data_IF_078133876374
#
_entry.id   IF_078133876374
#
_cell.length_a   1.000
_cell.length_b   1.000
_cell.length_c   1.000
_cell.angle_alpha   90.00
_cell.angle_beta   90.00
_cell.angle_gamma   90.00
#
_symmetry.space_group_name_H-M   'P 1'
#
loop_
_entity.id
_entity.type
_entity.pdbx_description
1 polymer ?
#
# COMPACT_ATOMS: atom_id res chain seq x y z
N UNK A 1 15.56 4.69 -20.11
CA UNK A 1 14.92 4.37 -18.58
C UNK A 1 14.93 5.47 -18.05
N UNK A 2 14.94 6.14 -17.03
CA UNK A 2 14.76 7.15 -15.84
C UNK A 2 14.53 6.19 -14.55
N UNK A 3 15.06 5.98 -13.65
CA UNK A 3 14.96 6.06 -12.34
C UNK A 3 13.75 6.71 -11.99
N UNK A 4 13.82 7.67 -11.96
CA UNK A 4 12.74 8.35 -11.63
C UNK A 4 11.24 7.67 -11.91
N UNK A 5 10.83 7.74 -13.18
CA UNK A 5 9.66 7.89 -14.13
C UNK A 5 9.44 6.03 -13.63
N UNK A 6 10.66 5.07 -13.93
CA UNK A 6 10.38 3.61 -13.86
C UNK A 6 9.78 3.34 -12.56
N UNK A 7 9.88 4.08 -10.86
CA UNK A 7 10.08 3.62 -10.08
C UNK A 7 8.59 4.47 -10.03
N UNK A 8 8.05 5.29 -10.46
CA UNK A 8 6.96 5.92 -10.14
C UNK A 8 5.76 4.75 -10.91
N UNK A 9 5.99 4.03 -12.04
CA UNK A 9 5.31 3.75 -12.42
C UNK A 9 4.89 1.80 -11.85
N UNK A 10 6.20 1.60 -10.68
CA UNK A 10 6.07 0.53 -10.54
C UNK A 10 5.68 0.59 -8.91
N UNK A 11 5.72 1.70 -8.11
CA UNK A 11 4.69 2.12 -6.76
C UNK A 11 3.63 2.40 -7.21
N UNK A 12 2.85 3.00 -8.52
CA UNK A 12 1.52 3.20 -8.82
C UNK A 12 1.09 2.24 -9.56
N UNK A 13 1.58 0.83 -10.09
CA UNK A 13 0.64 0.16 -11.43
C UNK A 13 0.76 1.01 -12.51
N UNK A 14 0.59 2.57 -12.79
CA UNK A 14 0.32 2.97 -13.97
C UNK A 14 0.65 2.59 -15.33
N UNK A 15 0.78 2.80 -16.11
CA UNK A 15 0.76 2.38 -17.84
C UNK A 15 1.90 3.89 -17.94
N UNK A 16 2.65 3.51 -18.77
CA UNK A 16 4.40 4.39 -19.19
C UNK A 16 4.02 5.63 -19.77
N UNK A 17 2.89 6.42 -20.28
CA UNK A 17 2.01 7.61 -20.75
C UNK A 17 1.08 8.10 -19.24
N UNK A 18 0.63 7.07 -18.37
CA UNK A 18 -0.22 7.87 -17.52
C UNK A 18 0.79 8.18 -16.10
N UNK A 19 0.23 9.22 -15.54
CA UNK A 19 1.22 10.17 -14.38
C UNK A 19 -0.05 9.29 -12.77
N UNK A 20 0.15 8.92 -12.05
CA UNK A 20 -0.99 8.63 -11.03
C UNK A 20 0.15 9.18 -9.61
N UNK A 21 -1.04 9.91 -8.86
CA UNK A 21 -0.39 10.41 -7.75
C UNK A 21 -0.80 9.58 -6.64
N UNK A 22 -1.43 8.00 -6.83
CA UNK A 22 -1.49 6.97 -5.86
C UNK A 22 -0.81 5.78 -6.10
N UNK A 23 -0.16 4.93 -4.70
CA UNK A 23 0.39 3.78 -5.00
C UNK A 23 -0.56 2.76 -5.15
N UNK A 24 -0.16 1.88 -5.96
CA UNK A 24 -1.59 0.81 -6.12
C UNK A 24 -1.36 0.36 -4.38
N UNK A 25 -1.27 -0.52 -3.33
CA UNK A 25 -1.03 -0.56 -2.27
C UNK A 25 -1.96 0.42 -1.24
N UNK A 26 -1.53 1.68 -1.42
CA UNK A 26 -2.36 3.07 -1.06
C UNK A 26 -3.81 2.72 -1.54
N UNK A 27 -4.19 2.30 -2.64
CA UNK A 27 -5.55 2.09 -3.24
C UNK A 27 -5.95 0.81 -2.50
N UNK A 28 -5.39 -0.24 -2.51
CA UNK A 28 -6.06 -1.31 -1.84
C UNK A 28 -5.75 -1.03 -0.71
N UNK A 29 -5.18 -0.57 0.23
CA UNK A 29 -5.43 0.07 1.83
C UNK A 29 -6.76 1.06 1.90
N UNK A 30 -7.16 2.08 0.96
CA UNK A 30 -7.99 2.95 1.09
C UNK A 30 -9.73 2.08 0.45
N UNK A 31 -9.41 0.88 -0.20
CA UNK A 31 -10.44 -0.01 -0.31
C UNK A 31 -10.70 -0.61 0.68
N UNK A 32 -9.94 -0.99 1.83
CA UNK A 32 -10.05 -1.68 3.03
C UNK A 32 -10.84 -0.86 4.22
N UNK A 33 -10.08 -0.16 3.83
CA UNK A 33 -10.30 1.31 5.06
C UNK A 33 -10.12 2.55 4.94
N UNK A 34 -11.55 2.91 4.23
CA UNK A 34 -11.92 4.03 3.16
C UNK A 34 -12.36 5.30 4.13
N UNK A 35 -12.55 4.95 5.43
CA UNK A 35 -12.21 6.22 6.37
C UNK A 35 -10.83 6.57 7.16
N UNK A 36 -10.12 5.74 6.62
CA UNK A 36 -8.70 6.10 7.15
C UNK A 36 -8.15 8.32 6.77
N UNK A 37 -7.52 8.63 7.36
CA UNK A 37 -7.04 8.21 9.03
C UNK A 37 -8.70 8.90 9.78
N UNK A 38 -9.65 9.19 9.41
CA UNK A 38 -10.37 9.77 10.57
C UNK A 38 -10.81 8.15 11.34
N UNK A 39 -10.91 8.29 12.54
CA UNK A 39 -11.31 7.28 13.63
C UNK A 39 -10.65 6.40 13.67
N UNK A 40 -9.06 6.35 13.02
CA UNK A 40 -8.02 5.52 13.19
C UNK A 40 -6.69 6.26 14.32
N UNK A 41 -6.26 5.44 15.47
CA UNK A 41 -5.93 4.31 15.51
C UNK A 41 -7.72 3.49 16.02
N UNK A 42 -8.03 2.64 15.97
CA UNK A 42 -9.11 1.84 16.70
C UNK A 42 -9.28 0.39 17.17
N UNK A 43 -10.66 -0.06 17.72
CA UNK A 43 -10.42 -1.20 18.40
C UNK A 43 -10.19 -2.31 17.87
N UNK A 44 -10.26 -2.57 16.12
CA UNK A 44 -10.57 -3.53 14.91
C UNK A 44 -8.84 -3.26 14.40
N UNK A 45 -8.43 -2.08 14.20
CA UNK A 45 -7.05 -1.46 13.82
C UNK A 45 -6.62 -0.43 14.78
N UNK A 46 -5.66 -1.59 15.92
CA UNK A 46 -4.85 -0.47 16.70
C UNK A 46 -3.98 0.07 15.85
N UNK A 47 -3.43 -0.97 14.52
CA UNK A 47 -1.79 -0.80 14.48
C UNK A 47 -1.93 0.11 12.88
N UNK A 48 -1.07 0.81 12.43
CA UNK A 48 -0.21 1.29 11.44
C UNK A 48 -1.36 0.21 10.32
N UNK A 49 -1.55 0.74 8.95
CA UNK A 49 -2.08 -0.36 8.04
C UNK A 49 -0.86 -0.72 7.57
N UNK A 50 0.10 -0.02 7.08
CA UNK A 50 1.71 -0.35 6.35
C UNK A 50 2.62 0.60 7.09
N UNK A 51 3.57 -0.39 7.07
CA UNK A 51 5.01 -0.17 7.73
C UNK A 51 5.95 0.20 6.84
N UNK A 52 6.76 1.00 6.39
CA UNK A 52 8.12 0.84 5.76
C UNK A 52 9.33 1.41 6.59
N UNK A 53 10.12 0.01 6.45
CA UNK A 53 11.37 0.37 7.47
C UNK A 53 12.24 1.33 6.33
N UNK A 54 12.41 2.66 7.34
CA UNK A 54 13.13 3.66 6.80
C UNK A 54 12.59 5.26 6.70
N UNK A 55 13.55 5.96 6.53
CA UNK A 55 13.22 7.53 6.70
C UNK A 55 11.97 8.15 6.16
N UNK A 56 11.28 7.48 5.19
CA UNK A 56 10.05 8.23 4.19
C UNK A 56 9.19 7.16 3.78
N UNK A 57 7.76 7.31 3.66
CA UNK A 57 6.88 6.42 3.36
C UNK A 57 6.67 6.27 1.76
N UNK A 58 6.72 5.37 1.03
CA UNK A 58 6.69 6.04 -0.44
C UNK A 58 5.47 5.80 -1.17
N UNK A 59 5.81 6.27 -2.36
CA UNK A 59 4.17 6.25 -3.52
C UNK A 59 3.75 5.20 -3.63
N UNK A 60 4.34 3.75 -3.13
CA UNK A 60 3.14 2.83 -3.02
C UNK A 60 1.94 2.79 -2.37
N UNK A 61 2.41 3.64 -0.82
CA UNK A 61 1.65 3.50 -0.23
C UNK A 61 0.90 4.40 -0.15
N UNK A 62 0.57 5.58 -0.75
CA UNK A 62 0.28 6.97 -0.76
C UNK A 62 -1.69 6.57 -1.59
N UNK A 63 -2.02 6.75 -0.49
CA UNK A 63 -3.69 7.06 -0.68
C UNK A 63 -4.26 8.09 -1.82
N UNK A 64 -5.64 7.99 -1.86
CA UNK A 64 -5.99 9.05 -2.83
C UNK A 64 -6.00 10.25 -1.66
N UNK A 65 -6.34 10.75 -0.62
CA UNK A 65 -6.50 11.30 0.53
C UNK A 65 -5.06 12.06 1.10
N UNK A 66 -4.32 10.99 1.20
CA UNK A 66 -3.47 10.55 2.54
C UNK A 66 -2.45 9.03 2.47
N UNK A 67 -0.87 9.18 3.20
CA UNK A 67 -0.63 8.21 3.23
C UNK A 67 -1.11 6.95 4.08
N UNK A 68 -1.50 6.00 3.66
CA UNK A 68 -1.73 4.62 4.23
C UNK A 68 -1.61 4.04 5.34
N UNK A 69 -0.01 4.58 5.35
CA UNK A 69 0.81 3.90 6.67
C UNK A 69 1.89 4.38 6.80
N UNK A 70 2.54 4.07 7.95
CA UNK A 70 4.15 5.35 8.63
C UNK A 70 5.33 4.61 7.74
N UNK A 71 6.61 5.55 7.90
CA UNK A 71 7.75 4.99 7.58
C UNK A 71 8.14 5.37 9.45
N UNK A 72 9.24 4.52 9.31
CA UNK A 72 9.62 4.10 10.68
C UNK A 72 11.28 2.96 10.52
N UNK A 73 12.21 4.17 11.22
CA UNK A 73 13.86 3.73 11.10
C UNK A 73 14.16 2.99 11.86
N UNK A 74 13.73 3.22 13.12
CA UNK A 74 14.15 2.58 14.36
C UNK A 74 13.43 2.27 15.24
N UNK A 75 12.20 0.88 15.38
CA UNK A 75 11.16 1.18 16.24
C UNK A 75 11.70 1.38 17.40
N UNK A 76 12.31 1.11 18.03
CA UNK A 76 12.87 1.44 19.70
C UNK A 76 13.03 2.37 20.14
N UNK A 77 13.26 3.56 18.95
CA UNK A 77 13.77 4.82 19.77
C UNK A 77 12.64 5.57 19.11
N UNK A 78 11.17 5.02 19.02
CA UNK A 78 10.03 6.42 18.77
C UNK A 78 9.95 7.26 19.92
N UNK A 79 9.88 8.80 19.38
CA UNK A 79 9.68 9.74 20.53
C UNK A 79 8.16 10.53 20.28
N UNK A 80 8.00 10.88 21.20
CA UNK A 80 6.83 11.21 20.85
C UNK A 80 6.61 13.11 20.02
N UNK A 81 5.99 13.41 18.78
CA UNK A 81 6.62 14.21 17.84
C UNK A 81 5.78 15.63 18.70
N UNK A 82 4.55 15.12 19.35
CA UNK A 82 4.20 16.47 19.77
C UNK A 82 3.43 15.83 20.99
N UNK A 83 4.07 16.86 22.23
CA UNK A 83 3.83 17.30 23.46
C UNK A 83 2.71 17.89 24.10
N UNK A 84 1.79 17.94 24.33
CA UNK A 84 0.96 19.35 24.86
C UNK A 84 0.06 20.22 24.45
N UNK A 85 0.13 20.36 23.08
CA UNK A 85 -0.65 21.68 22.42
C UNK A 85 -2.28 20.98 22.90
N UNK A 86 -2.83 21.46 23.82
CA UNK A 86 -4.12 20.82 24.07
C UNK A 86 -5.46 22.56 23.11
N UNK A 87 -4.61 23.46 22.95
CA UNK A 87 -4.91 24.64 22.21
C UNK A 87 -5.96 24.06 21.41
N UNK A 88 -7.63 24.50 21.73
CA UNK A 88 -8.54 24.56 20.09
C UNK A 88 -7.95 24.95 18.84
N UNK A 89 -8.21 24.38 17.92
CA UNK A 89 -7.66 25.10 16.57
C UNK A 89 -8.62 26.64 16.15
N UNK A 90 -8.33 27.25 15.37
CA UNK A 90 -9.07 28.37 15.39
C UNK A 90 -10.35 27.65 14.04
N UNK A 91 -11.25 28.29 13.91
CA UNK A 91 -12.15 27.93 13.07
C UNK A 91 -11.92 28.66 11.64
N UNK A 92 -11.09 28.65 10.94
CA UNK A 92 -10.41 29.22 10.32
C UNK A 92 -9.85 27.96 9.31
N UNK A 93 -9.49 28.74 7.80
CA UNK A 93 -8.72 27.72 7.14
C UNK A 93 -7.53 27.04 7.67
N UNK A 94 -6.70 27.99 7.91
CA UNK A 94 -5.46 27.69 8.63
C UNK A 94 -6.03 26.71 9.78
N UNK A 95 -6.79 27.10 10.70
CA UNK A 95 -7.10 26.08 11.67
C UNK A 95 -7.35 24.57 11.55
N UNK A 96 -8.13 24.60 10.23
CA UNK A 96 -8.32 23.06 9.64
C UNK A 96 -7.19 22.56 9.14
N UNK A 97 -6.19 22.90 8.92
CA UNK A 97 -4.82 22.18 8.21
C UNK A 97 -4.27 22.57 9.45
N UNK A 98 -4.72 23.14 10.83
CA UNK A 98 -3.62 22.84 11.74
C UNK A 98 -4.73 21.65 12.59
N UNK A 99 -5.37 21.45 12.36
CA UNK A 99 -6.49 20.17 13.09
C UNK A 99 -5.87 18.75 12.12
N UNK A 100 -5.80 19.05 11.44
CA UNK A 100 -5.59 17.59 10.07
C UNK A 100 -3.38 17.12 10.94
N UNK A 101 -3.51 18.25 10.54
CA UNK A 101 -1.60 18.17 10.96
C UNK A 101 -1.84 17.97 12.65
N UNK A 102 -2.25 18.13 13.64
CA UNK A 102 -2.74 17.73 15.16
C UNK A 102 -2.84 16.17 15.00
N UNK A 103 -4.19 15.80 14.48
CA UNK A 103 -4.34 14.55 13.95
C UNK A 103 -3.47 13.40 13.58
N UNK A 104 -2.94 13.68 12.81
CA UNK A 104 -1.53 12.92 12.36
C UNK A 104 -0.83 12.77 13.01
N UNK A 105 -0.48 14.34 13.51
CA UNK A 105 0.40 13.89 14.89
C UNK A 105 0.37 13.26 16.15
N UNK A 106 -1.08 12.73 16.52
CA UNK A 106 -1.47 12.48 17.54
C UNK A 106 -2.11 11.13 17.34
N UNK A 107 -2.07 10.44 16.03
CA UNK A 107 -1.95 9.01 15.14
C UNK A 107 -0.57 8.29 15.79
N UNK A 108 0.43 9.40 14.48
CA UNK A 108 2.02 8.88 14.85
C UNK A 108 2.56 8.69 16.02
N UNK A 109 1.80 9.32 17.05
CA UNK A 109 2.36 9.09 18.52
C UNK A 109 1.97 7.86 18.97
N UNK A 110 0.39 7.46 18.76
CA UNK A 110 -0.17 6.28 19.28
C UNK A 110 0.53 5.06 18.28
N UNK A 111 0.79 5.46 17.36
CA UNK A 111 1.31 4.04 16.40
C UNK A 111 2.66 4.14 16.81
N UNK A 112 3.73 5.17 17.54
CA UNK A 112 4.83 5.03 17.38
C UNK A 112 4.76 4.09 19.06
N UNK A 113 3.98 4.32 19.87
CA UNK A 113 3.83 3.34 21.22
C UNK A 113 3.19 2.48 20.99
N UNK A 114 2.68 1.63 20.00
CA UNK A 114 2.20 0.77 19.90
C UNK A 114 3.10 -0.17 18.68
N UNK A 115 4.44 0.52 17.93
CA UNK A 115 5.25 -0.21 17.26
C UNK A 115 6.17 -0.51 19.04
N UNK A 116 6.91 0.19 18.97
CA UNK A 116 7.51 -0.14 20.30
C UNK A 116 7.33 -1.06 21.36
N UNK A 117 6.44 -0.89 21.98
CA UNK A 117 5.48 -2.08 22.65
C UNK A 117 5.59 -3.45 22.18
N UNK A 118 5.40 -3.87 20.59
CA UNK A 118 5.51 -4.54 19.67
C UNK A 118 6.92 -5.07 19.45
N UNK A 119 7.77 -4.20 19.36
CA UNK A 119 9.26 -4.39 19.14
C UNK A 119 9.87 -5.06 20.33
N UNK A 120 9.33 -4.15 21.21
CA UNK A 120 10.26 -4.99 22.78
C UNK A 120 9.61 -5.98 23.51
N UNK A 121 8.20 -6.72 23.10
CA UNK A 121 7.54 -7.64 23.30
C UNK A 121 8.02 -9.13 21.92
N UNK A 122 8.14 -8.93 21.18
CA UNK A 122 8.67 -9.34 20.02
C UNK A 122 9.89 -9.93 19.86
N UNK A 123 10.64 -11.32 19.48
CA UNK A 123 11.56 -11.59 19.14
C UNK A 123 12.24 -12.60 18.25
N UNK A 124 13.29 -12.68 17.77
CA UNK A 124 13.98 -13.19 16.20
C UNK A 124 14.47 -14.46 17.36
N UNK A 125 14.35 -15.43 16.37
CA UNK A 125 14.95 -16.73 16.82
C UNK A 125 15.87 -17.39 15.58
N UNK A 126 16.05 -16.59 14.67
CA UNK A 126 17.35 -16.83 13.57
C UNK A 126 18.28 -16.20 13.59
N UNK A 127 19.43 -16.75 13.11
CA UNK A 127 20.19 -15.72 13.08
C UNK A 127 20.33 -15.25 11.86
N UNK A 128 20.91 -13.49 12.27
CA UNK A 128 20.74 -12.85 10.29
C UNK A 128 22.52 -12.36 10.29
N UNK A 129 22.56 -12.14 8.88
CA UNK A 129 23.97 -12.04 8.86
C UNK A 129 24.29 -10.53 9.31
N UNK A 130 25.83 -10.00 9.48
CA UNK A 130 26.11 -8.66 10.05
C UNK A 130 25.11 -7.80 9.64
N UNK A 131 24.29 -7.08 10.40
CA UNK A 131 23.83 -5.89 10.12
C UNK A 131 24.18 -4.62 9.46
N UNK A 132 25.39 -4.50 10.25
CA UNK A 132 26.41 -3.31 9.70
C UNK A 132 26.71 -3.04 7.91
N UNK A 133 26.41 -4.53 7.49
CA UNK A 133 27.23 -4.58 5.80
C UNK A 133 25.70 -4.73 5.48
N UNK A 134 24.33 -5.81 5.39
CA UNK A 134 23.63 -6.21 5.08
C UNK A 134 22.35 -5.05 6.01
N UNK A 135 21.87 -3.61 5.26
CA UNK A 135 21.25 -3.47 5.99
C UNK A 135 19.48 -3.86 5.59
N UNK A 136 19.38 -4.76 4.65
CA UNK A 136 18.57 -5.55 4.16
C UNK A 136 18.05 -6.48 5.33
N UNK A 137 18.74 -7.31 5.86
CA UNK A 137 18.81 -8.39 6.90
C UNK A 137 18.44 -7.57 8.15
N UNK A 138 18.75 -6.24 8.81
CA UNK A 138 18.24 -5.47 9.59
C UNK A 138 16.74 -5.24 9.52
N UNK A 139 16.21 -4.45 8.51
CA UNK A 139 15.28 -4.21 8.10
C UNK A 139 14.23 -5.27 8.46
N UNK A 140 14.68 -6.71 7.37
CA UNK A 140 13.93 -7.64 7.87
C UNK A 140 13.74 -8.34 9.08
N UNK A 141 15.00 -8.35 10.36
CA UNK A 141 14.92 -8.69 11.28
C UNK A 141 13.90 -7.93 12.29
N UNK A 142 13.91 -6.68 11.88
CA UNK A 142 12.84 -5.60 12.66
C UNK A 142 11.47 -6.11 12.13
N UNK A 143 10.99 -5.94 10.59
CA UNK A 143 9.60 -6.59 10.32
C UNK A 143 9.81 -8.12 11.43
N UNK A 144 10.36 -9.37 11.32
CA UNK A 144 10.02 -10.56 12.07
C UNK A 144 9.64 -10.17 13.26
N UNK A 145 10.46 -8.96 13.99
CA UNK A 145 10.16 -8.57 15.86
C UNK A 145 8.88 -8.24 15.51
N UNK A 146 8.19 -7.13 15.05
CA UNK A 146 7.46 -6.61 14.88
C UNK A 146 6.01 -7.63 14.70
N UNK A 147 6.12 -8.43 13.92
CA UNK A 147 4.95 -9.52 13.32
C UNK A 147 5.03 -10.27 14.60
N UNK A 148 6.10 -10.97 15.35
CA UNK A 148 6.04 -11.36 16.52
C UNK A 148 6.23 -10.88 17.91
N UNK A 149 6.03 -9.98 17.61
CA UNK A 149 5.20 -8.78 18.88
C UNK A 149 3.65 -8.44 18.61
N UNK A 150 3.20 -8.59 17.26
CA UNK A 150 1.73 -9.19 17.62
C UNK A 150 0.92 -8.30 16.79
N UNK A 151 1.71 -7.09 15.92
CA UNK A 151 1.11 -5.86 14.91
C UNK A 151 0.64 -6.79 14.19
N UNK A 152 -1.05 -6.16 14.25
CA UNK A 152 -1.93 -6.48 13.02
C UNK A 152 -1.07 -5.82 11.42
N UNK A 153 -0.84 -5.07 11.24
CA UNK A 153 -0.15 -4.54 10.35
C UNK A 153 0.07 -5.09 9.21
N UNK A 154 -0.60 -5.26 8.17
CA UNK A 154 -0.55 -6.40 6.84
C UNK A 154 0.33 -5.78 5.63
N UNK A 155 0.60 -5.16 5.94
CA UNK A 155 2.04 -4.82 4.64
C UNK A 155 3.12 -4.43 5.26
N UNK A 156 4.19 -4.50 4.65
CA UNK A 156 6.10 -4.15 5.38
C UNK A 156 6.51 -3.57 4.30
N UNK A 157 7.43 -2.37 3.84
CA UNK A 157 8.32 -2.57 3.00
C UNK A 157 9.75 -2.47 3.62
N UNK A 158 10.89 -3.15 2.66
CA UNK A 158 12.05 -3.04 2.67
C UNK A 158 12.58 -2.22 1.52
N UNK A 159 13.97 -1.85 1.64
CA UNK A 159 14.26 -1.47 0.71
C UNK A 159 16.11 -1.69 0.69
N UNK A 160 16.54 -2.12 -0.65
CA UNK A 160 18.28 -2.13 -0.55
C UNK A 160 18.88 -1.49 -1.76
N UNK A 161 19.55 -0.76 -1.62
CA UNK A 161 19.90 0.02 -3.23
C UNK A 161 21.11 -0.48 -3.46
N UNK A 162 21.95 0.25 -4.78
CA UNK A 162 23.29 -0.15 -5.00
C UNK A 162 23.10 -0.86 -6.43
N UNK A 163 21.59 -1.55 -6.85
CA UNK A 163 22.09 -2.39 -8.05
C UNK A 163 21.71 -1.77 -9.29
N UNK A 164 21.93 -0.33 -9.47
CA UNK A 164 22.75 0.68 -10.39
C UNK A 164 24.03 0.72 -10.75
N UNK A 165 24.39 -0.81 -11.61
CA UNK A 165 26.23 -1.25 -11.53
C UNK A 165 26.42 -0.97 -12.92
N UNK A 166 26.34 0.20 -13.72
CA UNK A 166 27.12 0.98 -14.86
C UNK A 166 28.53 0.70 -14.70
N UNK A 167 29.25 0.18 -13.51
CA UNK A 167 30.58 0.08 -13.76
C UNK A 167 30.70 -0.55 -12.31
N UNK A 168 32.02 -1.28 -12.59
CA UNK A 168 32.10 -2.38 -11.61
C UNK A 168 31.31 -3.27 -10.77
N UNK A 169 30.68 -3.71 -11.79
CA UNK A 169 29.47 -4.77 -11.82
C UNK A 169 30.06 -6.42 -11.40
N UNK A 170 31.11 -6.39 -12.05
CA UNK A 170 31.79 -7.93 -11.99
C UNK A 170 33.43 -7.44 -12.11
N UNK A 171 33.98 -8.62 -11.29
CA UNK A 171 35.71 -8.04 -11.34
C UNK A 171 36.07 -8.84 -12.61
N UNK A 172 37.33 -8.13 -13.08
CA UNK A 172 38.25 -8.27 -14.09
C UNK A 172 38.50 -10.14 -13.93
N UNK A 173 37.90 -10.37 -14.90
CA UNK A 173 38.52 -12.20 -15.06
C UNK A 173 37.65 -12.68 -14.50
N UNK A 174 36.62 -12.31 -13.73
CA UNK A 174 36.06 -13.47 -13.42
C UNK A 174 34.08 -12.67 -12.60
N UNK A 175 33.42 -13.36 -13.59
CA UNK A 175 32.60 -12.38 -13.57
C UNK A 175 30.45 -12.87 -12.48
N UNK A 176 31.23 -14.14 -11.48
CA UNK A 176 30.43 -14.47 -10.39
C UNK A 176 30.78 -13.92 -8.81
N UNK A 177 31.68 -12.86 -8.95
CA UNK A 177 32.06 -12.11 -8.00
C UNK A 177 31.98 -10.52 -8.45
N UNK A 178 31.87 -9.51 -7.87
CA UNK A 178 32.30 -7.90 -7.45
C UNK A 178 30.46 -7.45 -6.95
N UNK A 179 30.43 -6.18 -7.46
CA UNK A 179 29.52 -5.63 -6.69
C UNK A 179 27.58 -6.13 -6.84
N UNK A 180 27.56 -6.50 -8.03
CA UNK A 180 26.18 -7.26 -8.35
C UNK A 180 26.21 -8.45 -7.58
N UNK A 181 27.33 -9.11 -7.42
CA UNK A 181 27.40 -10.81 -6.48
C UNK A 181 27.02 -10.67 -5.62
N UNK A 182 27.73 -9.52 -4.48
CA UNK A 182 27.58 -8.72 -3.44
C UNK A 182 26.26 -8.32 -3.24
N UNK A 183 25.58 -7.80 -3.40
CA UNK A 183 24.31 -7.06 -3.52
C UNK A 183 23.46 -8.67 -3.61
N UNK A 184 23.67 -9.45 -4.68
CA UNK A 184 22.96 -10.57 -4.44
C UNK A 184 22.75 -11.41 -3.59
N UNK A 185 24.01 -11.59 -3.25
CA UNK A 185 24.27 -12.23 -1.66
C UNK A 185 23.40 -11.49 -0.48
N UNK A 186 23.30 -10.44 -0.13
CA UNK A 186 22.75 -9.41 0.72
C UNK A 186 21.30 -9.98 0.64
N UNK A 187 21.05 -9.75 -0.51
CA UNK A 187 19.12 -10.17 -0.84
C UNK A 187 19.05 -11.82 -0.27
N UNK A 188 19.84 -12.56 -0.66
CA UNK A 188 19.51 -14.09 -0.34
C UNK A 188 19.61 -13.87 1.09
N UNK A 189 20.80 -13.95 1.79
CA UNK A 189 21.09 -14.33 2.95
C UNK A 189 20.33 -13.63 3.62
N UNK A 190 19.61 -12.18 3.73
CA UNK A 190 18.42 -11.61 4.34
C UNK A 190 17.50 -11.95 4.13
N UNK A 191 16.66 -12.57 3.07
CA UNK A 191 15.35 -12.98 2.79
C UNK A 191 15.35 -14.61 3.66
N UNK A 192 16.62 -15.77 3.40
CA UNK A 192 16.70 -16.85 4.06
C UNK A 192 16.45 -16.74 5.40
N UNK A 193 17.21 -15.99 6.04
CA UNK A 193 17.27 -15.49 7.51
C UNK A 193 15.60 -15.37 8.27
N UNK A 194 14.41 -14.02 7.02
CA UNK A 194 13.52 -13.75 7.12
C UNK A 194 12.93 -15.20 7.51
N UNK A 195 12.89 -15.74 6.29
CA UNK A 195 12.14 -17.20 6.12
C UNK A 195 11.90 -17.63 7.31
N UNK A 196 13.30 -18.19 7.72
CA UNK A 196 13.27 -19.09 8.54
C UNK A 196 13.40 -18.87 10.13
N UNK A 197 13.15 -17.21 10.65
CA UNK A 197 12.79 -17.31 11.66
C UNK A 197 11.23 -16.90 11.89
N UNK A 198 10.72 -16.50 10.87
CA UNK A 198 8.76 -16.93 10.47
C UNK A 198 8.76 -17.89 10.97
N UNK A 199 9.32 -18.88 10.41
CA UNK A 199 9.30 -20.32 10.53
C UNK A 199 9.60 -20.91 11.93
N UNK A 200 10.64 -20.27 12.49
CA UNK A 200 11.39 -20.54 13.72
C UNK A 200 10.26 -20.40 15.23
N UNK A 201 8.95 -18.72 14.30
CA UNK A 201 8.35 -18.54 15.15
C UNK A 201 6.82 -19.22 14.75
N UNK A 202 7.22 -20.07 14.37
CA UNK A 202 5.45 -20.69 13.76
C UNK A 202 4.58 -19.50 12.97
N UNK A 203 4.69 -18.88 12.37
CA UNK A 203 4.35 -17.56 11.52
C UNK A 203 4.06 -17.49 9.91
N UNK A 204 4.61 -18.60 9.58
CA UNK A 204 5.06 -19.05 8.24
C UNK A 204 3.34 -19.32 7.66
N UNK A 205 2.47 -19.24 7.56
CA UNK A 205 1.51 -19.56 7.23
C UNK A 205 0.55 -17.70 7.28
N UNK A 206 1.07 -16.41 7.87
CA UNK A 206 0.42 -15.69 7.22
C UNK A 206 1.64 -14.56 6.78
N UNK A 207 2.91 -15.15 6.68
CA UNK A 207 3.89 -14.30 5.43
C UNK A 207 4.11 -14.53 4.58
N UNK A 208 4.10 -13.48 3.39
CA UNK A 208 4.37 -13.49 2.11
C UNK A 208 4.74 -12.68 1.45
N UNK A 209 6.24 -13.01 0.83
CA UNK A 209 7.22 -11.59 0.65
C UNK A 209 7.10 -11.67 -1.49
N UNK A 210 7.66 -10.71 -1.58
CA UNK A 210 7.84 -10.72 -2.85
C UNK A 210 8.76 -9.44 -3.53
N UNK A 211 9.73 -9.32 -4.18
CA UNK A 211 10.41 -8.29 -4.31
C UNK A 211 9.91 -7.43 -5.81
N UNK A 212 10.59 -6.51 -6.10
CA UNK A 212 10.22 -5.44 -7.23
C UNK A 212 11.34 -4.98 -7.40
N UNK A 213 11.78 -4.61 -8.81
CA UNK A 213 12.65 -3.31 -8.83
C UNK A 213 12.37 -2.57 -10.09
N UNK A 214 12.76 -1.51 -10.15
CA UNK A 214 11.96 -0.32 -11.45
C UNK A 214 12.67 -0.70 -12.47
N UNK A 215 13.47 -1.42 -12.99
CA UNK A 215 13.84 -2.10 -14.37
C UNK A 215 14.83 -3.14 -13.68
N UNK A 216 15.32 -3.61 -15.28
CA UNK A 216 16.58 -5.28 -15.41
C UNK A 216 17.63 -4.11 -15.76
N UNK A 217 18.09 -5.18 -16.56
CA UNK A 217 19.58 -5.05 -17.39
C UNK A 217 19.50 -5.34 -18.83
N UNK A 218 20.26 -4.87 -19.64
CA UNK A 218 20.93 -5.39 -20.51
C UNK A 218 21.28 -6.71 -21.01
N UNK A 219 21.33 -6.83 -22.12
CA UNK A 219 22.18 -8.23 -22.27
C UNK A 219 23.31 -8.22 -22.12
N UNK A 220 24.20 -7.50 -23.30
CA UNK A 220 25.21 -7.00 -23.37
C UNK A 220 25.97 -5.94 -22.17
N UNK A 221 27.14 -6.28 -21.63
CA UNK A 221 28.14 -5.36 -20.90
C UNK A 221 28.37 -4.38 -21.62
N UNK A 222 28.74 -3.18 -20.85
CA UNK A 222 29.33 -2.10 -21.23
C UNK A 222 30.48 -1.85 -21.04
N UNK A 223 31.01 -0.85 -21.71
CA UNK A 223 32.96 -0.90 -21.57
C UNK A 223 33.19 -0.60 -20.14
N UNK A 224 32.71 -0.24 -19.25
CA UNK A 224 33.11 -0.31 -18.14
C UNK A 224 32.41 -1.29 -17.19
N UNK A 225 32.76 -2.57 -16.95
CA UNK A 225 32.24 -3.81 -16.48
C UNK A 225 31.19 -4.07 -16.12
N UNK A 226 30.29 -2.98 -16.27
CA UNK A 226 28.84 -3.21 -15.92
C UNK A 226 27.41 -3.37 -16.95
N UNK A 227 26.23 -2.74 -16.79
CA UNK A 227 25.25 -2.97 -17.91
C UNK A 227 24.40 -1.83 -17.63
N UNK A 228 24.07 -1.11 -18.81
CA UNK A 228 22.87 -0.72 -18.36
C UNK A 228 21.49 -0.79 -18.57
N UNK A 229 20.84 0.36 -18.21
CA UNK A 229 19.06 -0.36 -18.02
C UNK A 229 18.70 -0.80 -18.83
N UNK A 230 18.02 -1.86 -18.68
CA UNK A 230 17.07 -2.97 -19.69
C UNK A 230 15.93 -2.87 -18.90
N UNK A 231 14.97 -3.62 -19.51
CA UNK A 231 13.46 -3.60 -20.00
C UNK A 231 12.60 -4.78 -18.82
N UNK A 232 13.69 -5.75 -18.84
CA UNK A 232 12.95 -7.42 -18.16
C UNK A 232 13.90 -7.49 -17.09
N UNK A 233 13.22 -7.97 -16.16
CA UNK A 233 13.78 -8.19 -14.31
C UNK A 233 13.11 -9.85 -13.70
N UNK A 234 13.79 -10.58 -13.02
CA UNK A 234 13.07 -11.44 -12.53
C UNK A 234 12.44 -10.46 -11.08
N UNK A 235 11.62 -11.67 -10.87
CA UNK A 235 10.68 -11.00 -9.37
C UNK A 235 10.88 -12.28 -8.60
N UNK A 236 11.24 -12.29 -7.72
CA UNK A 236 11.01 -13.39 -6.84
C UNK A 236 9.93 -13.74 -5.71
N UNK A 237 9.15 -14.66 -5.53
CA UNK A 237 8.23 -14.76 -4.05
C UNK A 237 8.59 -15.61 -3.37
N UNK A 238 8.37 -15.44 -2.27
CA UNK A 238 8.82 -16.51 -0.58
C UNK A 238 7.80 -16.37 -0.16
N UNK A 239 7.93 -17.48 0.56
CA UNK A 239 6.91 -17.99 2.03
C UNK A 239 6.21 -19.32 1.64
N UNK A 240 5.54 -20.09 2.89
CA UNK A 240 5.04 -21.40 2.83
C UNK A 240 4.18 -21.21 1.74
N UNK A 241 3.30 -20.55 1.40
CA UNK A 241 2.18 -20.16 0.30
C UNK A 241 2.34 -20.26 -1.33
N UNK A 242 3.65 -20.41 -1.07
CA UNK A 242 3.85 -20.25 -2.57
C UNK A 242 4.24 -21.23 -3.12
N UNK A 243 3.73 -21.17 -4.57
CA UNK A 243 4.32 -22.38 -5.67
C UNK A 243 5.74 -22.61 -5.89
N UNK A 244 6.46 -23.45 -5.68
CA UNK A 244 7.69 -23.61 -5.78
C UNK A 244 7.65 -23.54 -7.46
N UNK A 245 9.08 -22.99 -8.05
CA UNK A 245 9.36 -23.10 -9.60
C UNK A 245 9.49 -21.64 -10.21
N UNK A 246 9.41 -21.72 -11.49
CA UNK A 246 9.71 -20.57 -12.26
C UNK A 246 8.56 -20.35 -13.07
N UNK A 247 7.95 -19.29 -13.11
CA UNK A 247 7.11 -19.16 -14.06
C UNK A 247 7.47 -18.32 -15.19
N UNK A 248 7.22 -18.56 -16.67
CA UNK A 248 8.34 -18.49 -17.60
C UNK A 248 9.43 -19.24 -18.24
N UNK A 249 9.65 -18.99 -19.60
CA UNK A 249 10.47 -19.54 -20.40
C UNK A 249 11.77 -18.78 -19.79
N UNK A 250 13.15 -19.25 -19.90
CA UNK A 250 14.11 -19.18 -19.76
C UNK A 250 14.33 -17.88 -21.33
N UNK A 251 14.97 -16.86 -20.93
CA UNK A 251 15.46 -15.85 -21.87
C UNK A 251 16.11 -15.92 -22.87
N UNK A 252 15.71 -16.38 -24.08
CA UNK A 252 16.51 -16.59 -25.90
C UNK A 252 17.45 -15.01 -25.77
N UNK A 253 18.74 -15.64 -25.49
CA UNK A 253 19.77 -14.53 -25.83
C UNK A 253 20.30 -14.72 -27.63
N UNK A 254 19.70 -13.47 -28.15
CA UNK A 254 20.06 -13.54 -29.69
C UNK A 254 21.65 -13.08 -29.59
N UNK A 255 22.39 -14.16 -30.19
CA UNK A 255 24.08 -14.28 -30.72
C UNK A 255 24.40 -13.09 -31.37
N UNK A 256 23.48 -12.53 -31.86
CA UNK A 256 23.52 -11.18 -32.57
C UNK A 256 23.85 -9.79 -31.33
N UNK A 257 22.94 -10.10 -30.57
CA UNK A 257 22.51 -8.95 -28.85
C UNK A 257 24.06 -7.99 -29.41
N UNK A 258 23.62 -6.60 -29.21
CA UNK A 258 24.55 -5.24 -28.98
C UNK A 258 24.02 -4.93 -28.19
N UNK A 259 24.41 -3.68 -27.44
CA UNK A 259 24.98 -2.58 -26.54
C UNK A 259 23.42 -2.46 -26.14
N UNK A 260 22.45 -2.37 -27.39
CA UNK A 260 21.05 -1.85 -26.85
C UNK A 260 19.70 -2.69 -27.03
N UNK A 261 20.32 -4.12 -27.18
CA UNK A 261 19.52 -5.28 -26.97
C UNK A 261 18.88 -5.32 -25.24
N UNK A 262 17.80 -5.37 -25.49
CA UNK A 262 16.92 -5.65 -24.67
C UNK A 262 16.03 -7.29 -23.92
N UNK A 263 16.23 -7.96 -23.37
CA UNK A 263 14.85 -8.90 -23.44
C UNK A 263 13.56 -8.92 -22.62
N UNK A 264 12.56 -9.28 -23.99
CA UNK A 264 11.30 -9.01 -23.69
C UNK A 264 11.02 -9.39 -22.60
N UNK A 265 10.10 -8.75 -22.06
CA UNK A 265 9.07 -9.27 -21.25
C UNK A 265 8.10 -9.91 -21.02
N UNK A 266 8.69 -11.26 -20.66
CA UNK A 266 7.02 -12.46 -20.83
C UNK A 266 5.81 -12.12 -19.87
N UNK A 267 5.84 -11.17 -18.72
CA UNK A 267 4.69 -11.16 -18.00
C UNK A 267 4.89 -9.37 -17.43
N UNK A 268 3.98 -8.80 -17.56
CA UNK A 268 3.51 -7.24 -17.22
C UNK A 268 3.19 -7.78 -15.51
N UNK A 269 4.44 -6.68 -15.05
CA UNK A 269 4.93 -7.03 -13.33
C UNK A 269 3.47 -6.65 -12.46
N UNK A 270 2.36 -6.37 -13.15
CA UNK A 270 1.29 -5.66 -12.34
C UNK A 270 0.10 -7.28 -12.30
N UNK A 271 0.69 -8.12 -13.04
CA UNK A 271 -0.28 -9.50 -13.06
C UNK A 271 0.08 -9.95 -11.93
N UNK A 272 1.57 -10.09 -11.25
CA UNK A 272 1.71 -10.27 -9.93
C UNK A 272 0.94 -9.30 -9.05
N UNK A 273 0.49 -7.87 -8.68
CA UNK A 273 0.22 -6.98 -8.10
C UNK A 273 -1.45 -7.99 -7.82
N UNK A 274 -1.79 -8.13 -9.13
CA UNK A 274 -3.16 -8.69 -9.60
C UNK A 274 -3.28 -9.87 -8.38
N UNK A 275 -2.51 -10.77 -8.70
CA UNK A 275 -2.24 -12.00 -7.73
C UNK A 275 -2.25 -11.95 -6.21
N UNK A 276 -1.09 -11.52 -5.80
CA UNK A 276 -0.93 -11.02 -4.28
C UNK A 276 -2.59 -10.55 -4.18
N UNK A 277 -2.99 -9.11 -4.81
CA UNK A 277 -4.25 -9.05 -4.19
C UNK A 277 -5.95 -9.85 -4.32
N UNK A 278 -5.57 -11.07 -5.22
CA UNK A 278 -6.68 -11.57 -5.55
C UNK A 278 -6.49 -13.04 -4.26
N UNK A 279 -5.48 -13.55 -4.55
CA UNK A 279 -5.29 -14.92 -3.93
C UNK A 279 -4.05 -14.85 -2.57
N UNK A 280 -3.66 -13.78 -2.14
CA UNK A 280 -3.27 -13.41 -0.96
C UNK A 280 -3.91 -12.49 -0.09
N UNK A 281 -4.54 -11.53 -0.51
CA UNK A 281 -5.07 -10.62 0.50
C UNK A 281 -6.86 -10.91 0.32
N UNK A 282 -7.73 -11.91 -0.65
CA UNK A 282 -9.01 -12.48 -1.37
C UNK A 282 -9.74 -11.04 -2.16
N UNK A 283 -9.04 -9.94 -2.03
CA UNK A 283 -9.97 -9.06 -3.04
C UNK A 283 -10.82 -9.60 -4.48
N UNK A 284 -12.05 -9.30 -4.21
CA UNK A 284 -12.53 -10.14 -4.97
C UNK A 284 -12.12 -9.46 -6.76
N UNK A 285 -12.22 -10.96 -7.57
CA UNK A 285 -12.14 -10.56 -9.03
C UNK A 285 -12.89 -9.24 -9.49
N UNK A 286 -13.89 -8.87 -9.33
CA UNK A 286 -14.49 -7.61 -9.73
C UNK A 286 -14.14 -6.34 -9.21
N UNK A 287 -13.40 -6.09 -7.97
CA UNK A 287 -13.22 -4.94 -7.56
C UNK A 287 -11.37 -4.77 -7.47
N UNK A 288 -11.05 -5.90 -8.28
CA UNK A 288 -9.36 -5.41 -8.62
C UNK A 288 -9.09 -4.36 -9.30
N UNK A 289 -9.72 -4.18 -10.11
CA UNK A 289 -9.83 -3.13 -11.42
C UNK A 289 -9.57 -1.50 -10.58
N UNK A 290 -10.71 -1.59 -9.35
CA UNK A 290 -10.44 -0.23 -8.71
C UNK A 290 -9.17 -0.05 -7.91
N UNK A 291 -8.51 -1.05 -7.98
CA UNK A 291 -7.50 -1.05 -7.38
C UNK A 291 -5.92 -0.77 -7.85
N UNK A 292 -6.27 -1.98 -9.07
CA UNK A 292 -4.88 -1.83 -10.09
C UNK A 292 -5.57 -0.86 -11.32
N UNK A 293 -6.54 -0.09 -11.68
CA UNK A 293 -6.98 0.80 -12.64
C UNK A 293 -7.28 0.40 -13.80
N UNK A 294 -6.29 -0.97 -13.90
CA UNK A 294 -6.84 -2.11 -15.24
C UNK A 294 -6.63 -3.31 -14.67
N UNK A 295 -7.56 -4.55 -15.52
CA UNK A 295 -7.61 -5.78 -15.43
C UNK A 295 -5.93 -6.57 -15.88
N UNK A 296 -5.86 -7.25 -14.79
CA UNK A 296 -4.35 -8.03 -15.33
C UNK A 296 -4.74 -9.51 -15.03
N UNK A 297 -3.71 -10.52 -15.96
CA UNK A 297 -3.97 -11.96 -15.94
C UNK A 297 -3.63 -12.08 -14.27
N UNK A 298 -4.05 -13.27 -13.41
CA UNK A 298 -3.54 -13.74 -12.41
C UNK A 298 -2.97 -14.88 -12.75
N UNK A 299 -1.12 -15.47 -12.34
CA UNK A 299 -0.61 -15.38 -12.36
C UNK A 299 -0.54 -16.71 -11.28
N UNK A 300 -0.22 -18.19 -11.45
CA UNK A 300 -0.24 -19.45 -10.60
C UNK A 300 1.44 -19.38 -9.75
N UNK A 301 1.36 -18.60 -8.67
CA UNK A 301 2.14 -17.83 -8.03
C UNK A 301 1.95 -18.32 -6.57
N UNK A 302 0.85 -18.48 -6.25
CA UNK A 302 0.69 -18.28 -4.45
C UNK A 302 -0.58 -19.19 -4.71
N UNK A 303 -0.69 -20.26 -3.65
CA UNK A 303 -1.82 -21.08 -2.98
C UNK A 303 -2.42 -20.34 -2.47
N UNK A 304 -3.77 -20.23 -2.67
CA UNK A 304 -4.65 -19.36 -2.59
C UNK A 304 -5.47 -19.96 -0.84
N UNK A 305 -4.87 -18.92 0.17
CA UNK A 305 -5.57 -19.74 1.14
C UNK A 305 -6.94 -19.63 0.81
N UNK A 306 -7.74 -20.20 1.80
CA UNK A 306 -9.44 -20.51 1.92
C UNK A 306 -10.01 -18.83 2.33
N UNK A 307 -9.97 -18.29 0.98
CA UNK A 307 -9.95 -16.89 1.72
C UNK A 307 -11.73 -16.79 1.97
N UNK A 308 -11.93 -17.09 2.74
CA UNK A 308 -12.84 -17.12 4.62
C UNK A 308 -12.85 -15.66 4.29
N UNK A 309 -14.23 -15.17 3.61
CA UNK A 309 -14.29 -13.51 3.57
C UNK A 309 -14.32 -13.29 4.85
N UNK A 310 -13.26 -12.30 5.27
CA UNK A 310 -13.24 -11.66 6.35
C UNK A 310 -14.02 -10.87 6.86
N UNK A 311 -14.83 -11.13 8.04
CA UNK A 311 -15.93 -10.46 8.49
C UNK A 311 -16.56 -9.03 8.30
N UNK A 312 -15.44 -8.41 7.86
CA UNK A 312 -15.47 -7.06 7.20
C UNK A 312 -15.96 -6.89 5.94
N UNK A 313 -15.99 -7.79 4.79
CA UNK A 313 -16.38 -8.20 3.75
C UNK A 313 -17.60 -8.61 3.48
N UNK A 314 -17.97 -9.34 4.63
CA UNK A 314 -19.15 -9.77 4.72
C UNK A 314 -20.11 -8.80 5.46
N UNK A 315 -19.81 -8.11 6.64
CA UNK A 315 -20.32 -6.94 6.25
C UNK A 315 -20.78 -6.00 5.55
N UNK A 316 -19.75 -5.93 4.59
CA UNK A 316 -20.35 -4.84 3.23
C UNK A 316 -20.91 -5.67 2.22
N UNK A 317 -21.20 -6.91 1.72
CA UNK A 317 -21.66 -7.83 1.39
C UNK A 317 -23.01 -8.18 1.79
N UNK A 318 -23.36 -8.60 3.55
CA UNK A 318 -24.29 -8.47 4.13
C UNK A 318 -25.72 -6.95 3.95
N UNK A 319 -24.51 -6.29 4.05
CA UNK A 319 -25.29 -4.70 3.94
C UNK A 319 -26.50 -4.91 2.77
N UNK A 320 -27.54 -5.24 2.16
CA UNK A 320 -28.05 -5.03 0.57
C UNK A 320 -27.05 -3.88 0.10
N UNK A 321 -27.23 -3.63 -0.97
CA UNK A 321 -26.15 -2.74 -1.97
C UNK A 321 -27.08 -1.47 -1.58
N UNK A 322 -26.47 -0.62 -0.86
CA UNK A 322 -26.46 0.42 -0.53
C UNK A 322 -26.00 1.16 -1.14
N UNK A 323 -26.20 1.85 -2.51
CA UNK A 323 -25.42 2.94 -3.48
C UNK A 323 -25.35 4.03 -3.08
N UNK A 324 -24.25 5.15 -3.15
CA UNK A 324 -24.29 6.46 -3.10
C UNK A 324 -23.77 7.29 -4.06
N UNK A 325 -24.37 7.44 -5.10
CA UNK A 325 -23.35 8.55 -5.70
C UNK A 325 -24.10 9.97 -5.49
N UNK A 326 -23.46 10.82 -6.07
CA UNK A 326 -23.01 12.51 -6.09
C UNK A 326 -22.85 12.64 -7.62
N UNK A 327 -24.28 13.85 -8.12
CA UNK A 327 -24.11 14.09 -9.41
C UNK A 327 -25.06 15.78 -9.75
N UNK A 328 -24.16 16.51 -10.20
CA UNK A 328 -23.15 16.74 -10.78
C UNK A 328 -22.02 16.02 -9.83
N UNK A 329 -20.73 15.54 -9.95
CA UNK A 329 -19.46 15.99 -9.19
C UNK A 329 -18.46 15.49 -10.59
N UNK A 330 -17.46 16.61 -11.29
CA UNK A 330 -17.72 18.13 -9.63
C UNK A 330 -18.47 18.92 -9.91
N UNK A 331 -19.18 19.67 -8.79
CA UNK A 331 -20.30 20.66 -8.57
C UNK A 331 -19.70 22.04 -8.20
N UNK A 332 -20.75 23.11 -8.65
CA UNK A 332 -20.28 24.51 -8.16
C UNK A 332 -21.23 24.98 -7.02
N UNK A 333 -22.01 24.49 -6.86
CA UNK A 333 -23.06 24.92 -5.61
C UNK A 333 -23.75 23.93 -5.27
N UNK A 334 -24.29 22.99 -5.78
CA UNK A 334 -25.11 22.16 -5.22
C UNK A 334 -24.98 21.05 -6.21
N UNK A 335 -25.23 19.36 -5.51
CA UNK A 335 -25.46 18.09 -6.26
C UNK A 335 -26.31 17.89 -5.39
N UNK A 336 -26.88 16.41 -6.50
CA UNK A 336 -28.00 15.32 -5.95
C UNK A 336 -27.22 14.33 -5.33
N UNK A 337 -27.67 13.73 -4.42
CA UNK A 337 -26.93 12.49 -3.40
C UNK A 337 -27.90 11.34 -3.78
N UNK A 338 -27.87 10.40 -4.83
CA UNK A 338 -28.59 9.47 -4.95
C UNK A 338 -28.29 8.35 -4.35
N UNK A 339 -29.37 7.57 -3.06
CA UNK A 339 -28.69 6.55 -2.77
C UNK A 339 -29.97 5.56 -2.67
N UNK A 340 -28.90 4.31 -2.48
CA UNK A 340 -30.42 2.74 -2.43
C UNK A 340 -30.40 2.17 -1.18
N UNK A 341 -31.95 1.88 -0.27
CA UNK A 341 -31.87 1.57 1.04
C UNK A 341 -32.48 0.38 1.04
N UNK A 342 -32.47 -0.92 1.75
CA UNK A 342 -33.01 -1.60 2.26
C UNK A 342 -34.32 -1.44 3.24
N UNK A 343 -33.99 -0.51 3.12
CA UNK A 343 -34.97 0.39 4.72
C UNK A 343 -34.83 0.92 6.24
N UNK A 344 -35.15 1.51 6.59
CA UNK A 344 -35.42 1.46 8.24
C UNK A 344 -34.54 2.86 8.17
N UNK A 345 -33.56 3.43 9.21
CA UNK A 345 -33.57 4.71 9.57
C UNK A 345 -32.08 4.79 8.95
N UNK A 346 -32.20 6.24 7.78
CA UNK A 346 -31.06 6.39 7.26
C UNK A 346 -30.71 7.29 7.38
N UNK A 347 -29.48 7.69 8.09
CA UNK A 347 -28.62 8.67 7.45
C UNK A 347 -27.53 9.22 6.61
N UNK A 348 -27.52 10.56 6.57
CA UNK A 348 -26.52 10.95 5.10
C UNK A 348 -26.07 12.28 5.98
N UNK A 349 -24.53 11.88 6.02
CA UNK A 349 -23.94 13.19 6.46
C UNK A 349 -22.70 13.54 5.60
N UNK A 350 -22.56 14.51 5.75
CA UNK A 350 -21.53 15.31 5.24
C UNK A 350 -20.26 15.90 5.59
N UNK A 351 -18.97 15.71 5.48
CA UNK A 351 -17.97 15.74 6.31
C UNK A 351 -16.30 16.86 5.40
N UNK A 352 -16.48 18.08 5.71
CA UNK A 352 -14.89 18.76 4.47
C UNK A 352 -13.62 17.74 4.65
N UNK A 353 -12.96 17.96 4.57
CA UNK A 353 -11.40 17.13 4.28
C UNK A 353 -11.08 17.12 5.40
N UNK A 354 -11.15 18.19 6.56
CA UNK A 354 -10.33 17.43 7.87
C UNK A 354 -11.55 16.79 8.85
N UNK A 355 -12.40 16.13 8.07
CA UNK A 355 -13.36 14.89 8.67
C UNK A 355 -14.45 15.88 9.85
N UNK A 356 -14.68 17.06 9.74
CA UNK A 356 -15.88 18.07 10.29
C UNK A 356 -17.15 18.08 9.70
N UNK A 357 -17.72 17.65 10.19
CA UNK A 357 -19.35 17.49 10.28
C UNK A 357 -20.06 19.18 9.52
N UNK A 358 -19.91 19.18 8.13
CA UNK A 358 -20.93 20.32 7.72
C UNK A 358 -22.22 20.02 7.32
N UNK A 359 -22.52 19.13 7.14
CA UNK A 359 -24.52 18.98 7.23
C UNK A 359 -24.50 17.69 7.24
N UNK A 360 -26.37 17.75 7.92
CA UNK A 360 -26.79 16.45 7.93
C UNK A 360 -28.37 16.49 7.35
N UNK A 361 -28.11 16.29 5.64
CA UNK A 361 -29.14 16.79 4.83
C UNK A 361 -30.43 15.28 4.73
N UNK A 362 -29.90 14.31 5.78
CA UNK A 362 -30.87 13.48 5.66
C UNK A 362 -30.71 12.63 7.41
N UNK A 363 -31.66 12.93 8.04
CA UNK A 363 -32.04 11.40 9.33
C UNK A 363 -33.38 11.11 9.30
N UNK A 364 -33.60 10.50 8.85
CA UNK A 364 -34.88 9.38 9.28
C UNK A 364 -34.92 8.27 8.63
N UNK A 365 -36.66 7.74 8.64
CA UNK A 365 -36.46 6.16 8.01
C UNK A 365 -37.37 6.34 6.90
N UNK A 366 -36.83 4.97 5.92
CA UNK A 366 -36.79 5.08 4.69
C UNK A 366 -37.80 3.72 4.42
N UNK A 367 -38.54 3.60 3.29
CA UNK A 367 -38.40 2.63 3.06
C UNK A 367 -37.66 1.97 2.21
N UNK A 368 -37.71 0.56 1.76
CA UNK A 368 -36.82 -0.07 0.52
C UNK A 368 -36.86 0.72 -0.88
N UNK A 369 -35.88 1.43 -1.13
CA UNK A 369 -35.87 2.05 -2.58
C UNK A 369 -34.66 2.57 -2.86
N UNK A 370 -34.74 3.57 -3.99
CA UNK A 370 -33.90 4.54 -4.34
C UNK A 370 -34.32 6.06 -4.18
N UNK A 371 -33.58 6.60 -3.60
CA UNK A 371 -34.24 8.19 -3.48
C UNK A 371 -33.10 8.98 -3.39
N UNK A 372 -33.03 10.46 -4.02
CA UNK A 372 -32.23 11.29 -4.62
C UNK A 372 -32.98 12.46 -3.45
N UNK A 373 -31.56 12.93 -2.69
CA UNK A 373 -31.42 14.32 -1.63
C UNK A 373 -31.04 15.54 -2.60
N UNK A 374 -31.42 17.35 -2.48
CA UNK A 374 -30.69 17.93 -2.85
C UNK A 374 -29.94 18.32 -1.94
N UNK A 375 -28.71 18.56 -2.12
CA UNK A 375 -27.54 19.11 -0.99
C UNK A 375 -27.16 20.12 -1.76
N UNK A 376 -27.59 21.40 -1.04
CA UNK A 376 -27.13 22.79 -1.27
C UNK A 376 -26.14 23.22 -0.57
N UNK A 377 -24.32 23.43 -1.07
CA UNK A 377 -23.66 24.12 -0.83
C UNK A 377 -22.65 24.95 -0.97
N UNK A 378 -23.60 26.19 -1.15
CA UNK A 378 -22.99 27.59 -1.54
C UNK A 378 -22.12 28.41 -0.68
N UNK A 379 -22.84 28.58 0.62
CA UNK A 379 -21.94 28.94 1.57
C UNK A 379 -20.60 28.02 1.87
N UNK A 380 -20.15 26.91 1.21
CA UNK A 380 -19.43 26.46 1.92
C UNK A 380 -17.90 26.45 0.65
N UNK A 381 -16.45 26.50 0.96
CA UNK A 381 -15.58 26.73 0.24
C UNK A 381 -14.90 25.68 -1.37
N UNK A 382 -14.66 25.71 -1.60
CA UNK A 382 -14.32 24.88 -3.26
C UNK A 382 -13.19 23.77 -2.05
N UNK A 383 -13.66 22.58 -2.68
CA UNK A 383 -12.83 21.69 -1.88
C UNK A 383 -13.12 20.15 -2.16
N UNK A 384 -12.68 18.87 -1.70
CA UNK A 384 -13.19 17.84 -1.53
C UNK A 384 -14.02 17.68 -0.42
N UNK A 385 -15.34 17.51 -0.16
CA UNK A 385 -16.27 16.77 0.70
C UNK A 385 -16.56 15.50 0.65
N UNK A 386 -16.75 14.82 2.07
CA UNK A 386 -17.12 13.75 1.89
C UNK A 386 -18.48 13.26 2.28
N UNK A 387 -19.35 12.75 1.42
CA UNK A 387 -20.67 11.64 1.68
C UNK A 387 -20.74 10.37 2.63
N UNK A 388 -20.81 10.56 3.72
CA UNK A 388 -21.45 9.67 4.78
C UNK A 388 -22.83 9.01 4.40
N UNK A 389 -23.15 7.76 3.53
CA UNK A 389 -24.39 6.97 3.92
C UNK A 389 -24.21 6.43 5.29
N UNK A 390 -25.15 6.49 6.25
CA UNK A 390 -25.53 5.27 7.18
C UNK A 390 -27.01 4.37 7.04
N UNK A 391 -27.23 3.27 6.85
CA UNK A 391 -28.17 2.60 7.44
C UNK A 391 -28.26 1.52 8.32
N UNK A 392 -28.56 1.74 9.33
CA UNK A 392 -28.15 0.58 10.48
C UNK A 392 -27.16 0.26 10.55
N UNK A 393 -26.12 -0.82 10.24
CA UNK A 393 -24.90 -1.57 10.38
C UNK A 393 -24.07 -1.27 9.02
N UNK A 394 -24.84 -0.70 7.79
CA UNK A 394 -24.12 -0.26 7.03
C UNK A 394 -23.30 1.20 6.80
N UNK A 395 -22.79 1.40 6.45
CA UNK A 395 -21.88 2.42 6.22
C UNK A 395 -21.44 2.87 4.89
N UNK A 396 -21.37 3.99 3.90
CA UNK A 396 -20.74 3.93 2.86
C UNK A 396 -19.91 5.81 2.85
N UNK A 397 -18.90 5.65 2.43
CA UNK A 397 -18.56 7.32 2.05
C UNK A 397 -18.23 7.24 0.54
N UNK A 398 -18.29 8.77 0.27
CA UNK A 398 -18.40 8.76 -1.45
C UNK A 398 -17.70 10.50 -1.63
N UNK A 399 -16.46 10.38 -1.63
CA UNK A 399 -16.03 11.72 -2.19
C UNK A 399 -16.95 12.41 -3.17
N UNK A 400 -17.13 13.90 -3.11
CA UNK A 400 -17.44 14.81 -3.73
C UNK A 400 -16.42 16.34 -4.01
N UNK A 401 -16.51 16.91 -4.71
CA UNK A 401 -15.53 18.12 -5.73
C UNK A 401 -16.50 19.27 -5.94
N UNK A 402 -16.74 20.14 -4.69
CA UNK A 402 -16.99 21.27 -5.24
C UNK A 402 -15.59 22.17 -5.69
N UNK A 403 -16.11 22.61 -6.61
CA UNK A 403 -15.34 23.59 -7.86
C UNK A 403 -15.76 24.73 -7.63
N UNK A 404 -15.48 26.16 -7.66
CA UNK A 404 -15.44 27.57 -7.89
C UNK A 404 -16.54 27.78 -8.75
#
# INVERSE_FOLDING_TARGET
FSHFRATDIWMTGADSDEVLTTGWMGRYLNYEYPNFPVGFPNQDMPDPLSIEIGGTLSLTFQGPATGMGMSVSNPAEFYNLVQGIQAPAPNTPPGEQLRYIRLIASQSNEYGRVLKNAYENGTNRAAYPNTDENYLAEQLKIVARLISGGLKTRVYMVSLGGFDTHDAQVEDGDHTIGEHATLLQYVSEAISSFVKDIELLGLEDRVLGMTFSEFGRRVISNFSNGTDHGSAAPMFVFGKSVHPGIIGDNPQIDPNADANTNLPMQYDFRSLYATMLKDWFCVPEPDLESVLLHNFQNLPVVNTPDCISTATHELNQKAGKTLVSCYPNPFVQSTNIDFETEGGHTMIQIFNQSGQLVATPVSKAFAKGKFSIYWNSEDLPAGTYYVRLQNGITQQLKPVLKVR
#
